data_IF_266133723455
#
_entry.id   IF_266133723455
#
_cell.length_a   1.000
_cell.length_b   1.000
_cell.length_c   1.000
_cell.angle_alpha   90.00
_cell.angle_beta   90.00
_cell.angle_gamma   90.00
#
_symmetry.space_group_name_H-M   'P 1'
#
loop_
_entity.id
_entity.type
_entity.pdbx_description
1 polymer ?
#
# COMPACT_ATOMS: atom_id res chain seq x y z
N UNK A 1 -18.13 15.57 -11.17
CA UNK A 1 -17.28 14.98 -9.60
C UNK A 1 -16.96 13.58 -9.69
N UNK A 2 -15.70 13.17 -9.77
CA UNK A 2 -15.68 11.54 -9.76
C UNK A 2 -16.35 10.99 -8.64
N UNK A 3 -16.27 9.32 -8.88
CA UNK A 3 -17.31 8.77 -8.35
C UNK A 3 -16.63 8.56 -6.87
N UNK A 4 -17.33 8.30 -5.58
CA UNK A 4 -16.47 8.14 -4.43
C UNK A 4 -16.34 6.36 -4.32
N UNK A 5 -15.34 6.35 -3.47
CA UNK A 5 -14.79 5.20 -3.54
C UNK A 5 -14.87 5.04 -1.77
N UNK A 6 -14.67 5.86 -0.99
CA UNK A 6 -14.16 5.91 0.19
C UNK A 6 -14.55 6.89 0.57
N UNK A 7 -15.63 7.56 1.98
CA UNK A 7 -15.58 8.30 3.02
C UNK A 7 -14.74 7.80 4.30
N UNK A 8 -14.27 8.76 4.43
CA UNK A 8 -13.30 8.64 5.82
C UNK A 8 -14.24 9.76 6.63
N UNK A 9 -14.63 9.79 8.11
CA UNK A 9 -14.98 10.45 9.04
C UNK A 9 -14.15 11.14 9.98
N UNK A 10 -12.96 10.62 9.69
CA UNK A 10 -12.11 10.57 10.95
C UNK A 10 -11.79 9.08 11.76
N UNK A 11 -10.63 8.77 11.62
CA UNK A 11 -10.44 7.65 12.67
C UNK A 11 -9.54 8.04 14.01
N UNK A 12 -10.39 7.89 15.35
CA UNK A 12 -9.57 8.55 16.30
C UNK A 12 -9.46 7.30 17.42
N UNK A 13 -8.52 7.24 18.09
CA UNK A 13 -8.24 6.51 19.16
C UNK A 13 -7.56 7.37 20.57
N UNK A 14 -7.41 6.77 21.04
CA UNK A 14 -6.31 7.07 22.85
C UNK A 14 -5.19 8.06 22.23
N UNK A 15 -4.91 7.39 21.19
CA UNK A 15 -3.13 7.75 21.04
C UNK A 15 -3.05 8.83 19.62
N UNK A 16 -4.14 9.09 18.75
CA UNK A 16 -4.09 9.28 17.79
C UNK A 16 -4.84 9.55 16.67
N UNK A 17 -5.20 10.36 15.76
CA UNK A 17 -6.26 10.71 14.53
C UNK A 17 -5.69 10.40 13.37
N UNK A 18 -6.54 10.02 12.38
CA UNK A 18 -6.03 10.15 11.25
C UNK A 18 -7.59 11.06 10.46
N UNK A 19 -6.83 12.32 9.79
CA UNK A 19 -8.23 13.56 9.71
C UNK A 19 -9.15 13.07 8.75
N UNK A 20 -10.23 13.42 8.58
CA UNK A 20 -11.41 13.11 7.46
C UNK A 20 -10.75 13.44 6.15
N UNK A 21 -10.97 12.03 5.16
CA UNK A 21 -11.26 12.21 3.57
C UNK A 21 -11.64 11.43 2.72
N UNK A 22 -12.21 11.87 1.49
CA UNK A 22 -12.37 11.17 0.63
C UNK A 22 -11.91 10.47 -0.62
N UNK A 23 -11.94 9.23 -0.83
CA UNK A 23 -11.07 8.83 -2.31
C UNK A 23 -12.44 8.42 -3.17
N UNK A 24 -12.01 9.09 -4.27
CA UNK A 24 -12.77 8.97 -5.78
C UNK A 24 -11.88 8.11 -6.71
N UNK A 25 -12.41 7.97 -7.55
CA UNK A 25 -12.23 7.48 -8.97
C UNK A 25 -10.79 8.76 -9.46
N UNK A 26 -9.70 8.54 -9.86
CA UNK A 26 -8.78 8.94 -10.14
C UNK A 26 -8.01 9.65 -8.74
N UNK A 27 -8.19 9.50 -7.90
CA UNK A 27 -7.29 9.92 -6.61
C UNK A 27 -5.79 8.99 -6.37
N UNK A 28 -4.82 10.10 -6.09
CA UNK A 28 -4.28 9.32 -5.50
C UNK A 28 -3.69 10.24 -3.86
N UNK A 29 -4.29 9.03 -2.71
CA UNK A 29 -4.43 10.12 -1.80
C UNK A 29 -3.08 9.42 -0.46
N UNK A 30 -2.60 10.45 -0.45
CA UNK A 30 -1.29 9.66 0.39
C UNK A 30 -1.29 9.86 2.23
N UNK A 31 -1.57 8.54 3.06
CA UNK A 31 -1.70 8.78 4.70
C UNK A 31 -0.12 8.79 4.96
N UNK A 32 0.33 9.89 5.55
CA UNK A 32 1.41 9.83 6.12
C UNK A 32 1.38 9.40 7.43
N UNK A 33 2.17 8.68 7.97
CA UNK A 33 2.23 7.67 9.46
C UNK A 33 3.55 8.33 9.94
N UNK A 34 4.46 8.94 9.55
CA UNK A 34 5.83 9.21 10.68
C UNK A 34 6.62 8.39 10.27
N UNK A 35 8.10 8.16 10.79
CA UNK A 35 8.55 6.88 11.19
C UNK A 35 8.46 6.39 12.46
N UNK A 36 8.84 5.33 12.51
CA UNK A 36 8.55 4.51 14.10
C UNK A 36 8.78 3.27 13.69
N UNK A 37 8.96 2.49 15.26
CA UNK A 37 8.19 1.10 15.17
C UNK A 37 6.34 1.00 15.48
N UNK A 38 6.10 2.17 15.10
CA UNK A 38 4.52 1.72 15.16
C UNK A 38 4.26 1.91 13.39
N UNK A 39 4.78 2.23 12.87
CA UNK A 39 4.46 2.13 10.94
C UNK A 39 3.83 0.68 10.71
N UNK A 40 4.47 -0.14 10.98
CA UNK A 40 3.99 -1.26 10.73
C UNK A 40 2.65 -1.94 10.98
N UNK A 41 2.09 -1.49 12.12
CA UNK A 41 1.10 -1.75 13.04
C UNK A 41 0.06 -0.87 12.48
N UNK A 42 0.15 0.26 12.32
CA UNK A 42 -0.77 0.98 11.66
C UNK A 42 -1.37 1.03 10.20
N UNK A 43 -0.20 0.86 9.59
CA UNK A 43 -0.36 0.56 7.83
C UNK A 43 -1.39 -0.79 7.65
N UNK A 44 -1.11 -1.56 9.10
CA UNK A 44 -1.31 -2.89 9.09
C UNK A 44 -3.15 -2.86 9.28
N UNK A 45 -3.41 -1.95 10.24
CA UNK A 45 -5.21 -1.68 10.36
C UNK A 45 -5.49 -0.65 9.62
N UNK A 46 -4.92 0.42 8.65
CA UNK A 46 -5.25 0.90 7.71
C UNK A 46 -5.81 -0.05 6.66
N UNK A 47 -4.93 -0.77 6.23
CA UNK A 47 -5.24 -2.07 5.07
C UNK A 47 -6.04 -2.71 5.19
N UNK A 48 -6.11 -3.11 6.52
CA UNK A 48 -7.35 -4.32 6.85
C UNK A 48 -9.05 -3.35 6.99
N UNK A 49 -9.03 -2.23 7.20
CA UNK A 49 -9.73 -1.32 6.94
C UNK A 49 -10.29 -1.29 5.58
N UNK A 50 -8.89 0.10 4.84
CA UNK A 50 -9.73 -0.05 3.29
C UNK A 50 -9.85 -1.14 2.39
N UNK A 51 -9.16 -2.14 2.68
CA UNK A 51 -9.40 -3.49 2.00
C UNK A 51 -10.67 -4.41 2.48
N UNK A 52 -11.47 -3.71 3.56
CA UNK A 52 -13.03 -4.20 3.73
C UNK A 52 -12.59 -5.21 4.69
N UNK A 53 -11.58 -5.52 5.15
CA UNK A 53 -11.67 -6.51 6.24
C UNK A 53 -11.86 -6.38 7.02
N UNK A 54 -12.15 -5.52 8.02
CA UNK A 54 -12.06 -5.07 9.49
C UNK A 54 -13.53 -3.52 8.93
N UNK A 55 -13.85 -3.80 9.85
CA UNK A 55 -15.06 -2.57 9.86
C UNK A 55 -14.70 -1.18 11.07
N UNK A 56 -14.43 -0.26 10.27
CA UNK A 56 -14.84 0.82 11.28
C UNK A 56 -15.80 1.74 11.17
N UNK A 57 -16.23 2.52 12.27
CA UNK A 57 -17.78 2.90 12.28
C UNK A 57 -17.57 4.26 11.39
N UNK A 58 -16.78 5.06 11.37
CA UNK A 58 -16.38 6.24 10.45
C UNK A 58 -16.05 6.11 9.24
N UNK A 59 -15.30 4.68 8.78
CA UNK A 59 -15.27 4.55 7.35
C UNK A 59 -16.39 3.81 6.34
N UNK A 60 -17.09 4.38 5.33
CA UNK A 60 -17.78 3.83 4.27
C UNK A 60 -17.21 3.37 3.60
N UNK A 61 -17.08 2.43 3.29
CA UNK A 61 -16.37 1.68 1.65
C UNK A 61 -17.06 1.39 1.04
N UNK A 62 -17.62 1.82 -0.51
CA UNK A 62 -18.44 1.65 -1.39
C UNK A 62 -17.83 0.88 -2.91
N UNK A 63 -16.50 0.99 -2.66
CA UNK A 63 -16.19 -0.39 -3.91
C UNK A 63 -14.37 -0.07 -2.76
N UNK A 64 -14.26 -2.04 -2.38
CA UNK A 64 -13.20 -2.21 -1.39
C UNK A 64 -11.54 -1.99 -2.25
N UNK A 65 -10.71 -1.77 -1.88
CA UNK A 65 -9.67 -1.44 -2.59
C UNK A 65 -8.64 -3.07 -2.18
N UNK A 66 -7.83 -3.14 -3.12
CA UNK A 66 -6.87 -4.60 -2.99
C UNK A 66 -5.66 -3.87 -2.60
N UNK A 67 -4.64 -4.77 -1.40
CA UNK A 67 -3.54 -4.01 -0.94
C UNK A 67 -2.45 -5.10 -1.91
N UNK A 68 -1.43 -4.46 -1.99
CA UNK A 68 -0.26 -5.08 -2.83
C UNK A 68 0.48 -5.60 -1.66
N UNK A 69 0.63 -7.21 -1.50
CA UNK A 69 1.35 -7.70 -0.50
C UNK A 69 2.33 -8.00 -0.77
N UNK A 70 3.15 -7.52 -0.05
CA UNK A 70 4.66 -7.96 -0.21
C UNK A 70 5.03 -9.48 -0.66
N UNK A 71 5.64 -9.77 -1.59
CA UNK A 71 5.78 -11.17 -1.91
C UNK A 71 6.40 -11.96 -0.58
N UNK A 72 5.78 -12.95 -0.16
CA UNK A 72 6.45 -13.59 1.24
C UNK A 72 6.67 -15.45 0.44
N UNK A 73 7.73 -15.94 1.19
CA UNK A 73 7.80 -17.14 0.64
C UNK A 73 8.23 -17.90 1.52
N UNK A 74 7.93 -19.09 2.11
CA UNK A 74 8.46 -20.18 3.19
C UNK A 74 10.16 -20.47 3.16
N UNK A 75 11.17 -20.51 4.51
CA UNK A 75 12.49 -20.71 3.90
C UNK A 75 12.54 -22.18 2.92
N UNK A 76 11.81 -23.38 3.16
CA UNK A 76 11.69 -24.25 2.70
C UNK A 76 11.79 -24.02 1.28
N UNK A 77 10.44 -23.54 0.57
CA UNK A 77 9.96 -23.35 -0.89
C UNK A 77 11.10 -22.29 -1.19
N UNK A 78 11.91 -21.46 -0.53
CA UNK A 78 12.67 -20.87 -1.50
C UNK A 78 14.05 -21.38 -1.63
N UNK A 79 14.19 -22.04 -1.03
CA UNK A 79 15.70 -23.01 -0.96
C UNK A 79 15.63 -24.40 -1.85
N UNK A 80 14.62 -25.31 -1.71
CA UNK A 80 14.14 -26.61 -2.76
C UNK A 80 13.66 -26.40 -4.00
N UNK A 81 12.34 -25.06 -4.19
CA UNK A 81 11.76 -24.80 -5.25
C UNK A 81 11.43 -22.90 -5.36
N UNK A 82 12.26 -22.39 -5.42
CA UNK A 82 11.87 -20.96 -5.63
C UNK A 82 11.02 -20.70 -6.12
N UNK A 83 9.52 -19.78 -6.15
CA UNK A 83 8.68 -19.04 -7.10
C UNK A 83 9.29 -18.27 -8.23
N UNK A 84 9.12 -18.88 -9.15
CA UNK A 84 9.30 -17.96 -10.24
C UNK A 84 7.99 -16.60 -10.58
N UNK A 85 8.52 -15.59 -11.29
CA UNK A 85 7.65 -14.77 -11.72
C UNK A 85 6.46 -14.98 -12.57
N UNK A 86 6.80 -15.80 -12.93
CA UNK A 86 5.65 -16.57 -13.95
C UNK A 86 4.43 -17.38 -13.11
N UNK A 87 5.40 -18.15 -12.48
CA UNK A 87 4.27 -18.89 -11.39
C UNK A 87 3.87 -18.03 -10.42
N UNK A 88 4.42 -16.91 -9.82
CA UNK A 88 3.57 -16.22 -8.94
C UNK A 88 2.29 -14.91 -9.60
N UNK A 89 2.91 -14.61 -10.85
CA UNK A 89 1.64 -13.74 -11.21
C UNK A 89 0.62 -14.75 -11.99
N UNK A 90 0.83 -15.68 -12.41
CA UNK A 90 -0.61 -17.32 -11.97
C UNK A 90 -1.05 -18.07 -11.42
N UNK A 91 -0.61 -17.39 -9.95
CA UNK A 91 -1.46 -17.85 -8.83
C UNK A 91 -2.33 -16.66 -8.63
N UNK A 92 -1.83 -15.18 -8.29
CA UNK A 92 -1.78 -13.88 -7.83
C UNK A 92 -2.42 -13.06 -8.61
N UNK A 93 -2.36 -13.07 -9.71
CA UNK A 93 -2.84 -12.17 -10.81
C UNK A 93 -3.87 -12.62 -12.03
N UNK A 94 -5.26 -11.91 -12.58
CA UNK A 94 -6.17 -12.12 -14.02
C UNK A 94 -5.01 -12.06 -14.90
N UNK A 95 -4.32 -13.74 -14.91
CA UNK A 95 -3.67 -13.87 -16.05
C UNK A 95 -4.24 -12.97 -17.61
N UNK A 96 -5.19 -13.45 -17.85
CA UNK A 96 -6.38 -12.49 -19.07
C UNK A 96 -5.79 -11.02 -19.12
N UNK A 97 -5.42 -10.46 -18.26
CA UNK A 97 -5.41 -8.80 -18.25
C UNK A 97 -4.41 -7.79 -18.28
N UNK A 98 -4.05 -7.55 -19.82
CA UNK A 98 -3.09 -6.95 -20.15
C UNK A 98 -1.79 -6.36 -19.14
N UNK A 99 -2.15 -6.18 -17.84
CA UNK A 99 -1.52 -5.75 -16.63
C UNK A 99 -0.09 -6.42 -16.64
N UNK A 100 -0.55 -8.01 -16.51
CA UNK A 100 0.35 -8.88 -16.19
C UNK A 100 1.37 -8.83 -17.37
N UNK A 101 1.11 -8.52 -18.51
CA UNK A 101 2.34 -8.20 -19.57
C UNK A 101 2.64 -7.08 -18.94
N UNK A 102 2.46 -6.10 -19.45
CA UNK A 102 2.48 -4.41 -18.68
C UNK A 102 3.90 -5.07 -18.16
N UNK A 103 3.78 -5.47 -16.93
CA UNK A 103 4.63 -5.26 -16.02
C UNK A 103 6.61 -5.40 -16.51
N UNK A 104 6.84 -6.59 -17.37
CA UNK A 104 7.51 -6.88 -18.74
C UNK A 104 8.33 -5.43 -19.29
N UNK A 105 7.81 -4.76 -19.73
CA UNK A 105 8.05 -3.28 -20.04
C UNK A 105 8.69 -2.51 -19.32
N UNK A 106 7.97 -2.15 -18.10
CA UNK A 106 8.34 -1.49 -16.84
C UNK A 106 9.78 -2.34 -16.37
N UNK A 107 9.93 -3.63 -15.77
CA UNK A 107 10.62 -3.76 -15.36
C UNK A 107 12.20 -4.78 -16.55
N UNK A 108 13.28 -5.11 -15.80
CA UNK A 108 14.17 -5.73 -16.22
C UNK A 108 14.01 -7.75 -16.40
N UNK A 109 13.52 -8.36 -15.36
CA UNK A 109 12.86 -9.33 -15.29
C UNK A 109 11.76 -10.16 -16.28
N UNK A 110 12.07 -11.51 -16.05
CA UNK A 110 11.55 -12.57 -17.37
C UNK A 110 10.89 -13.15 -16.61
N UNK A 111 9.75 -13.91 -17.07
CA UNK A 111 9.16 -14.95 -16.37
C UNK A 111 9.89 -15.77 -15.45
N UNK A 112 10.62 -16.23 -16.30
CA UNK A 112 11.65 -17.60 -15.68
C UNK A 112 12.65 -17.04 -14.44
N UNK A 113 12.41 -16.06 -14.27
CA UNK A 113 13.12 -15.24 -12.87
C UNK A 113 12.83 -15.60 -11.53
N UNK A 114 13.65 -15.63 -10.97
CA UNK A 114 12.63 -16.34 -9.00
C UNK A 114 12.66 -14.95 -8.78
N UNK A 115 11.40 -15.11 -7.96
CA UNK A 115 11.28 -13.88 -7.49
C UNK A 115 12.43 -13.88 -6.38
N UNK A 116 12.51 -14.68 -5.63
CA UNK A 116 13.45 -14.42 -4.46
C UNK A 116 14.96 -13.37 -5.02
N UNK A 117 15.01 -13.38 -6.56
CA UNK A 117 16.28 -12.99 -6.68
C UNK A 117 15.76 -11.61 -7.40
N UNK A 118 14.74 -10.85 -7.52
CA UNK A 118 14.02 -9.79 -7.42
C UNK A 118 14.68 -8.84 -6.21
N UNK A 119 14.95 -7.71 -6.72
CA UNK A 119 15.36 -6.48 -5.75
C UNK A 119 13.92 -6.19 -4.64
N UNK A 120 13.80 -5.42 -3.47
CA UNK A 120 12.59 -5.02 -3.16
C UNK A 120 11.57 -4.38 -4.15
N UNK A 121 11.86 -3.39 -5.04
CA UNK A 121 11.48 -2.43 -5.45
C UNK A 121 10.44 -3.42 -6.59
N UNK A 122 11.80 -4.53 -7.22
CA UNK A 122 10.67 -5.01 -8.33
C UNK A 122 9.79 -6.29 -7.96
N UNK A 123 9.81 -6.49 -6.90
CA UNK A 123 9.14 -7.33 -6.06
C UNK A 123 7.74 -6.36 -5.42
N UNK A 124 7.71 -5.38 -5.25
CA UNK A 124 6.62 -4.50 -5.01
C UNK A 124 5.82 -4.02 -6.39
N UNK A 125 6.60 -3.57 -7.26
CA UNK A 125 6.24 -3.69 -8.87
C UNK A 125 5.46 -4.78 -9.32
N UNK A 126 6.11 -5.74 -9.21
CA UNK A 126 5.19 -7.21 -9.33
C UNK A 126 4.13 -7.26 -8.44
N UNK A 127 3.91 -7.27 -7.51
CA UNK A 127 2.55 -7.95 -6.62
C UNK A 127 2.09 -6.20 -6.67
N UNK A 128 2.14 -5.17 -7.36
CA UNK A 128 1.29 -3.93 -7.74
C UNK A 128 0.17 -4.56 -8.90
N UNK A 129 1.23 -4.81 -10.51
CA UNK A 129 0.87 -5.35 -11.32
C UNK A 129 0.07 -6.86 -11.18
N UNK A 130 0.34 -7.60 -10.16
CA UNK A 130 -0.95 -8.52 -9.83
C UNK A 130 -2.64 -7.94 -9.06
N UNK A 131 -2.00 -6.90 -8.31
CA UNK A 131 -3.17 -6.60 -7.66
C UNK A 131 -4.04 -5.30 -8.82
N UNK A 132 -3.31 -4.98 -9.38
CA UNK A 132 -3.64 -3.93 -10.47
C UNK A 132 -4.71 -5.28 -11.71
N UNK A 133 -4.16 -6.24 -11.99
CA UNK A 133 -4.92 -6.89 -12.67
C UNK A 133 -6.39 -7.41 -12.35
N UNK A 134 -6.51 -7.11 -11.04
CA UNK A 134 -7.72 -7.73 -10.51
C UNK A 134 -8.75 -6.46 -9.84
N UNK A 135 -8.00 -5.65 -9.37
CA UNK A 135 -8.61 -4.19 -9.36
C UNK A 135 -8.24 -3.07 -8.92
N UNK A 136 -8.97 -2.26 -10.19
CA UNK A 136 -7.92 -0.77 -10.30
C UNK A 136 -8.00 0.23 -9.19
N UNK A 137 -8.57 0.01 -7.90
CA UNK A 137 -7.97 0.58 -6.85
C UNK A 137 -7.44 -0.02 -5.34
N UNK A 138 -6.60 0.12 -5.52
CA UNK A 138 -5.37 -0.14 -4.89
C UNK A 138 -5.09 0.61 -3.16
N UNK A 139 -4.79 -0.04 -2.05
CA UNK A 139 -3.59 0.24 -1.15
C UNK A 139 -2.02 -0.20 -1.39
N UNK A 140 -0.86 0.73 -1.26
CA UNK A 140 0.13 0.06 -0.97
C UNK A 140 0.97 0.77 -0.50
N UNK A 141 2.60 0.27 -0.04
CA UNK A 141 3.30 0.98 0.49
C UNK A 141 4.61 1.04 -0.64
N UNK A 142 5.75 1.98 0.05
CA UNK A 142 6.76 2.46 -0.47
C UNK A 142 8.07 1.79 0.56
N UNK A 143 7.81 1.76 1.49
CA UNK A 143 9.01 1.51 2.33
C UNK A 143 9.88 0.15 1.83
N UNK A 144 11.18 0.29 1.73
CA UNK A 144 12.33 -0.67 1.53
C UNK A 144 13.01 -0.45 0.35
N UNK A 145 12.13 0.19 -0.43
CA UNK A 145 12.40 1.04 -2.23
C UNK A 145 13.82 2.00 -1.49
N UNK A 146 14.44 2.09 -2.85
CA UNK A 146 15.83 2.92 -2.87
C UNK A 146 14.86 4.32 -3.57
N UNK A 147 15.69 5.53 -3.25
CA UNK A 147 15.49 6.80 -3.72
C UNK A 147 15.16 6.69 -5.20
N UNK A 148 16.01 6.16 -5.84
CA UNK A 148 15.89 6.31 -7.32
C UNK A 148 14.70 5.22 -7.70
N UNK A 149 14.42 4.15 -7.31
CA UNK A 149 13.26 3.10 -7.28
C UNK A 149 11.65 3.47 -7.00
N UNK A 150 11.61 4.12 -6.07
CA UNK A 150 10.45 4.17 -5.51
C UNK A 150 9.35 5.45 -6.48
N UNK A 151 10.29 6.30 -7.51
CA UNK A 151 9.69 7.35 -8.32
C UNK A 151 9.01 6.22 -8.99
N UNK A 152 10.52 5.02 -10.27
CA UNK A 152 9.56 4.54 -10.92
C UNK A 152 7.92 3.72 -10.76
N UNK A 153 7.78 3.09 -8.91
CA UNK A 153 7.06 2.58 -8.66
C UNK A 153 5.74 3.24 -8.42
N UNK A 154 6.23 4.65 -8.31
CA UNK A 154 4.61 5.68 -8.21
C UNK A 154 4.44 6.20 -9.02
N UNK A 155 4.90 6.10 -10.01
CA UNK A 155 4.76 6.86 -11.19
C UNK A 155 4.12 5.94 -12.01
N UNK A 156 4.02 4.43 -11.95
CA UNK A 156 3.68 3.26 -12.17
C UNK A 156 2.07 3.68 -11.57
N UNK A 157 2.08 3.51 -10.50
CA UNK A 157 0.28 4.34 -9.54
C UNK A 157 -0.30 4.84 -10.33
N UNK A 158 0.48 6.09 -10.55
CA UNK A 158 -0.42 7.25 -10.89
C UNK A 158 -0.51 6.80 -12.25
N UNK A 159 -0.10 6.54 -13.59
CA UNK A 159 -0.61 6.12 -14.73
C UNK A 159 -1.55 4.85 -15.03
N UNK A 160 -1.62 3.76 -13.60
CA UNK A 160 -2.48 3.21 -14.09
C UNK A 160 -4.02 3.55 -13.34
N UNK A 161 -3.93 4.70 -12.49
CA UNK A 161 -4.97 4.77 -11.52
C UNK A 161 -5.69 5.72 -12.57
N UNK A 162 -5.02 6.65 -13.37
CA UNK A 162 -5.75 7.88 -14.34
C UNK A 162 -6.53 7.98 -14.96
N UNK A 163 -7.15 6.26 -15.47
CA UNK A 163 -8.00 6.15 -16.67
C UNK A 163 -9.38 5.85 -15.58
N UNK A 164 -9.13 4.64 -14.55
CA UNK A 164 -10.12 4.29 -14.19
C UNK A 164 -10.07 3.47 -12.39
N UNK A 165 -8.73 4.21 -12.38
CA UNK A 165 -8.77 3.64 -10.50
C UNK A 165 -8.56 4.65 -9.31
N UNK A 166 -8.43 4.30 -7.97
CA UNK A 166 -7.70 5.03 -7.62
C UNK A 166 -7.08 3.99 -6.47
N UNK A 167 -6.12 5.49 -5.53
CA UNK A 167 -5.20 4.77 -4.81
C UNK A 167 -4.67 5.06 -3.17
N UNK A 168 -4.51 4.46 -2.42
CA UNK A 168 -3.71 5.18 -1.00
C UNK A 168 -2.59 4.95 -1.08
N UNK A 169 -1.33 5.67 -0.73
CA UNK A 169 -0.44 4.78 -0.48
C UNK A 169 0.12 5.35 1.09
N UNK A 170 0.41 4.53 1.42
CA UNK A 170 0.94 4.91 2.71
C UNK A 170 2.49 4.82 3.22
N UNK A 171 2.28 5.80 3.96
CA UNK A 171 4.08 6.00 3.21
C UNK A 171 4.88 7.12 5.16
N UNK A 172 5.68 6.46 5.27
CA UNK A 172 6.51 7.33 6.47
C UNK A 172 7.32 8.58 5.98
N UNK A 173 7.53 9.05 4.45
CA UNK A 173 8.27 10.49 3.91
C UNK A 173 7.10 10.86 3.81
N UNK A 174 7.22 12.75 3.60
CA UNK A 174 6.48 13.62 3.35
C UNK A 174 6.77 14.24 1.88
N UNK A 175 7.87 13.45 1.47
CA UNK A 175 8.07 14.04 -0.06
C UNK A 175 7.62 13.80 -1.23
N UNK A 176 6.30 13.39 -0.91
CA UNK A 176 5.23 13.23 -1.67
C UNK A 176 3.97 14.30 -1.73
N UNK A 177 4.10 15.16 -0.36
CA UNK A 177 3.04 15.35 -0.52
C UNK A 177 2.38 16.36 -1.40
N UNK A 178 3.20 17.20 -2.25
CA UNK A 178 2.90 18.32 -3.28
C UNK A 178 2.44 17.25 -4.24
N UNK A 179 2.69 16.31 -4.85
CA UNK A 179 2.62 15.19 -6.08
C UNK A 179 1.52 13.95 -5.61
N UNK A 180 -0.01 14.72 -5.40
CA UNK A 180 -1.11 13.60 -4.79
C UNK A 180 -2.02 14.53 -4.91
N UNK A 181 -3.39 13.61 -4.70
CA UNK A 181 -4.46 14.68 -4.96
C UNK A 181 -4.80 15.34 -3.56
N UNK A 182 -4.71 14.63 -2.07
CA UNK A 182 -4.84 14.41 -0.62
C UNK A 182 -3.38 14.22 -0.04
N UNK A 183 -3.14 14.65 1.02
CA UNK A 183 -2.08 14.20 1.58
C UNK A 183 -2.92 14.58 3.48
N UNK A 184 -2.84 13.05 3.97
CA UNK A 184 -3.42 13.26 4.91
C UNK A 184 -2.30 12.41 6.41
N UNK A 185 -1.73 13.46 7.08
CA UNK A 185 -0.58 13.08 8.56
C UNK A 185 -1.46 12.74 9.62
N UNK A 186 -1.19 11.71 10.14
CA UNK A 186 -1.43 11.55 11.64
C UNK A 186 -1.08 12.45 12.43
N UNK A 187 -2.14 12.71 13.03
CA UNK A 187 -2.00 13.46 14.55
C UNK A 187 -2.15 12.78 15.68
N UNK A 188 -1.34 12.98 16.20
CA UNK A 188 -0.56 12.59 17.80
C UNK A 188 -1.62 13.27 18.83
N UNK A 189 -2.24 12.12 19.55
CA UNK A 189 -2.76 12.92 20.66
C UNK A 189 -2.18 12.81 22.29
N UNK A 190 -1.19 12.00 22.32
CA UNK A 190 -0.61 12.27 23.30
C UNK A 190 0.38 12.70 23.48
N UNK A 191 0.99 12.82 24.72
CA UNK A 191 2.96 14.14 24.71
C UNK A 191 3.53 13.31 24.40
N UNK A 192 4.82 14.15 24.05
CA UNK A 192 6.27 13.56 23.45
C UNK A 192 6.94 12.39 24.19
N UNK A 193 6.33 12.26 25.41
CA UNK A 193 7.32 11.11 26.01
C UNK A 193 6.33 9.74 25.95
N UNK A 194 5.31 10.06 25.47
CA UNK A 194 4.29 8.53 25.13
C UNK A 194 4.99 8.57 23.99
N UNK A 195 4.62 9.53 22.87
CA UNK A 195 5.24 9.32 21.51
C UNK A 195 6.36 8.52 21.45
N UNK A 196 7.34 8.95 22.00
CA UNK A 196 8.59 8.38 21.81
C UNK A 196 8.65 7.40 22.22
N UNK A 197 8.05 6.68 23.70
CA UNK A 197 7.67 5.53 23.98
C UNK A 197 6.68 3.94 23.03
N UNK A 198 6.07 4.97 21.83
CA UNK A 198 5.15 4.14 21.06
C UNK A 198 6.48 4.02 19.98
N UNK A 199 6.90 5.08 19.37
CA UNK A 199 8.18 5.13 18.26
C UNK A 199 9.19 4.33 18.40
N UNK A 200 9.52 3.50 19.67
CA UNK A 200 10.24 2.86 19.75
C UNK A 200 10.27 1.42 20.63
N UNK A 201 8.61 1.14 20.68
CA UNK A 201 7.58 -0.19 21.05
C UNK A 201 7.75 -0.45 22.16
N UNK A 202 8.39 0.75 23.27
CA UNK A 202 7.84 0.79 24.63
C UNK A 202 6.52 0.46 25.05
N UNK A 203 5.62 0.85 24.06
CA UNK A 203 4.27 0.53 24.88
C UNK A 203 3.51 -0.04 23.54
N UNK A 204 2.17 -0.73 23.80
CA UNK A 204 1.51 -0.98 22.74
C UNK A 204 0.62 0.30 21.62
N UNK A 205 0.94 -0.03 20.68
CA UNK A 205 -0.13 1.23 19.64
C UNK A 205 -1.91 0.69 20.25
N UNK A 206 -2.25 1.66 20.46
CA UNK A 206 -3.95 1.62 20.04
C UNK A 206 -4.39 0.97 19.41
N UNK A 207 -5.57 0.07 19.17
CA UNK A 207 -6.33 -0.30 17.73
C UNK A 207 -7.37 0.31 17.37
N UNK A 208 -7.74 0.39 16.12
CA UNK A 208 -8.45 1.62 15.59
C UNK A 208 -9.91 0.67 15.50
N UNK A 209 -10.18 -0.61 15.34
CA UNK A 209 -11.31 -1.53 15.87
C UNK A 209 -11.20 -2.44 17.19
#
# INVERSE_FOLDING_TARGET
MNELLIQNKGIRTEQYYIPPFELRKGDLVIIYLEGGSHFDDLKTQLVDIFTGKEHHENVKIIEPLTFAEQFKESTFKRIFNPATVGSYLKRNADVNNPMVSKIFEIDTFTKKDKVKNLDTSEKKRLSLSAAFSKNKNIVFDLRGESAMHFSKTYEFVKDEIKNEGAAILIDWSDDLKNDCSKFIAIEWLVDIDERIKIANGSVSLSKMY
#
